data_IF_509455254155
#
_entry.id   IF_509455254155
#
_cell.length_a   1.000
_cell.length_b   1.000
_cell.length_c   1.000
_cell.angle_alpha   90.00
_cell.angle_beta   90.00
_cell.angle_gamma   90.00
#
_symmetry.space_group_name_H-M   'P 1'
#
loop_
_entity.id
_entity.type
_entity.pdbx_description
1 polymer ?
#
# COMPACT_ATOMS: atom_id res chain seq x y z
N UNK A 1 46.03 10.80 -65.72
CA UNK A 1 45.24 11.76 -66.23
C UNK A 1 44.78 12.25 -64.65
N UNK A 2 44.65 13.94 -64.43
CA UNK A 2 44.43 14.18 -62.81
C UNK A 2 43.62 14.83 -62.89
N UNK A 3 42.23 14.43 -61.94
CA UNK A 3 40.68 13.78 -61.89
C UNK A 3 40.49 15.02 -60.76
N UNK A 4 40.26 16.25 -60.56
CA UNK A 4 40.01 17.59 -59.57
C UNK A 4 39.44 17.11 -58.30
N UNK A 5 39.63 17.23 -57.00
CA UNK A 5 38.65 17.41 -56.17
C UNK A 5 37.83 17.99 -56.01
N UNK A 6 36.54 18.33 -55.50
CA UNK A 6 35.36 18.73 -54.87
C UNK A 6 35.07 18.44 -53.40
N UNK A 7 35.36 19.74 -52.75
CA UNK A 7 35.46 19.42 -51.37
C UNK A 7 33.44 20.22 -51.39
N UNK A 8 32.63 19.27 -50.19
CA UNK A 8 31.89 19.79 -49.83
C UNK A 8 31.70 19.33 -48.26
N UNK A 9 32.22 20.78 -47.63
CA UNK A 9 31.44 20.88 -46.01
C UNK A 9 30.85 21.59 -45.87
N UNK A 10 29.69 21.86 -44.84
CA UNK A 10 28.97 21.43 -44.49
C UNK A 10 27.26 22.15 -44.41
N UNK A 11 26.57 22.67 -44.22
CA UNK A 11 25.10 22.75 -43.76
C UNK A 11 24.00 22.43 -44.08
N UNK A 12 23.80 22.46 -42.85
CA UNK A 12 22.42 22.21 -41.95
C UNK A 12 22.62 22.40 -39.88
N UNK A 13 22.88 23.75 -40.42
CA UNK A 13 22.75 23.79 -38.84
C UNK A 13 21.21 23.76 -37.97
N UNK A 14 21.65 23.65 -36.39
CA UNK A 14 20.25 23.93 -35.95
C UNK A 14 19.32 22.54 -35.67
N UNK A 15 19.46 21.86 -34.37
CA UNK A 15 18.48 21.08 -34.05
C UNK A 15 18.64 21.88 -32.58
N UNK A 16 17.25 22.29 -32.63
CA UNK A 16 16.53 23.13 -31.66
C UNK A 16 16.70 22.02 -30.57
N UNK A 17 17.74 22.83 -28.98
CA UNK A 17 17.37 22.83 -27.50
C UNK A 17 15.80 22.44 -27.50
N UNK A 18 15.58 21.60 -27.27
CA UNK A 18 14.75 20.67 -26.35
C UNK A 18 14.68 20.95 -25.02
N UNK A 19 14.12 22.32 -24.43
CA UNK A 19 14.09 22.74 -23.47
C UNK A 19 13.99 21.44 -22.38
N UNK A 20 15.08 21.38 -21.21
CA UNK A 20 14.46 20.80 -20.07
C UNK A 20 13.77 22.00 -18.84
N UNK A 21 12.39 21.63 -19.34
CA UNK A 21 11.44 22.49 -18.37
C UNK A 21 10.92 21.39 -17.46
N UNK A 22 11.63 20.67 -16.27
CA UNK A 22 11.07 19.43 -15.39
C UNK A 22 12.03 20.15 -14.47
N UNK A 23 11.37 21.57 -14.07
CA UNK A 23 12.06 22.14 -12.53
C UNK A 23 10.91 23.00 -12.60
N UNK A 24 10.21 23.02 -11.38
CA UNK A 24 9.23 23.38 -10.77
C UNK A 24 7.48 23.18 -11.08
N UNK A 25 7.32 22.49 -11.23
CA UNK A 25 6.08 21.56 -10.43
C UNK A 25 6.01 22.26 -9.11
N UNK A 26 5.08 23.45 -8.44
CA UNK A 26 5.49 23.59 -7.20
C UNK A 26 4.27 21.83 -6.83
N UNK A 27 5.45 21.53 -6.15
CA UNK A 27 5.50 20.48 -5.03
C UNK A 27 4.22 21.25 -4.03
N UNK A 28 2.44 20.84 -4.23
CA UNK A 28 1.61 21.50 -3.49
C UNK A 28 2.06 20.58 -2.03
N UNK A 29 2.17 21.86 -1.40
CA UNK A 29 2.59 20.99 -0.15
C UNK A 29 1.58 20.33 0.43
N UNK A 30 1.61 19.04 1.26
CA UNK A 30 0.21 18.41 1.75
C UNK A 30 0.39 19.29 2.91
N UNK A 31 -0.87 20.58 2.47
CA UNK A 31 -1.20 21.09 3.96
C UNK A 31 -2.21 20.04 4.96
N UNK A 32 -1.60 19.70 5.91
CA UNK A 32 -2.48 18.87 6.80
C UNK A 32 -4.11 19.71 7.13
N UNK A 33 -4.80 19.06 5.76
CA UNK A 33 -6.43 19.54 6.44
C UNK A 33 -6.42 19.43 7.71
N UNK A 34 -6.63 20.83 8.12
CA UNK A 34 -7.24 21.23 9.71
C UNK A 34 -8.36 19.46 9.75
N UNK A 35 -8.08 18.56 10.02
CA UNK A 35 -8.98 17.82 10.70
C UNK A 35 -9.58 17.47 11.67
N UNK A 36 -10.85 18.11 11.74
CA UNK A 36 -11.78 18.89 12.91
C UNK A 36 -11.27 18.17 13.78
N UNK A 37 -10.94 18.42 15.44
CA UNK A 37 -10.92 17.50 16.38
C UNK A 37 -11.62 16.97 16.98
N UNK A 38 -13.01 17.38 16.19
CA UNK A 38 -14.32 16.76 16.60
C UNK A 38 -14.44 15.51 15.77
N UNK A 39 -14.25 15.61 14.32
CA UNK A 39 -14.47 14.59 13.63
C UNK A 39 -12.99 13.39 14.02
N UNK A 40 -11.81 13.62 14.73
CA UNK A 40 -11.15 12.84 14.93
C UNK A 40 -11.47 11.85 16.26
N UNK A 41 -12.15 12.58 17.27
CA UNK A 41 -12.46 12.34 18.30
C UNK A 41 -14.19 11.48 18.51
N UNK A 42 -14.71 11.63 16.86
CA UNK A 42 -15.71 10.66 16.49
C UNK A 42 -15.13 9.19 15.80
N UNK A 43 -14.17 9.19 15.10
CA UNK A 43 -13.35 8.55 14.48
C UNK A 43 -12.79 7.79 15.96
N UNK A 44 -11.98 8.04 16.88
CA UNK A 44 -11.53 7.32 17.93
C UNK A 44 -12.62 6.59 18.45
N UNK A 45 -13.41 7.01 19.00
CA UNK A 45 -14.59 6.54 19.81
C UNK A 45 -15.31 5.09 18.45
N UNK A 46 -15.50 5.61 17.55
CA UNK A 46 -15.81 4.38 16.45
C UNK A 46 -15.09 3.15 16.51
N UNK A 47 -13.58 3.54 16.37
CA UNK A 47 -12.43 2.70 16.52
C UNK A 47 -12.86 1.77 18.05
N UNK A 48 -12.67 2.54 18.67
CA UNK A 48 -12.84 1.98 20.48
C UNK A 48 -13.85 0.88 20.11
N UNK A 49 -15.33 1.34 19.59
CA UNK A 49 -16.14 0.33 20.01
C UNK A 49 -15.79 -0.68 19.03
N UNK A 50 -15.19 -0.78 17.94
CA UNK A 50 -14.81 -1.87 17.24
C UNK A 50 -13.82 -2.67 17.64
N UNK A 51 -13.20 -1.96 18.13
CA UNK A 51 -12.14 -2.80 18.86
C UNK A 51 -12.63 -3.71 20.23
N UNK A 52 -13.16 -2.76 21.11
CA UNK A 52 -14.35 -3.52 22.32
C UNK A 52 -15.59 -4.82 22.05
N UNK A 53 -16.53 -4.42 20.89
CA UNK A 53 -17.15 -5.43 20.56
C UNK A 53 -17.19 -6.65 19.74
N UNK A 54 -16.17 -6.35 18.73
CA UNK A 54 -15.53 -7.31 17.40
C UNK A 54 -14.62 -7.75 17.50
N UNK A 55 -13.16 -6.81 18.11
CA UNK A 55 -12.27 -7.42 18.09
C UNK A 55 -11.69 -8.90 19.32
N UNK A 56 -11.69 -10.03 18.48
CA UNK A 56 -11.17 -11.59 19.06
C UNK A 56 -9.81 -11.42 19.55
N UNK A 57 -9.10 -11.20 20.19
CA UNK A 57 -7.28 -10.98 20.39
C UNK A 57 -6.80 -12.43 20.52
N UNK A 58 -7.84 -13.51 20.94
CA UNK A 58 -7.17 -15.15 20.73
C UNK A 58 -6.62 -15.63 19.18
N UNK A 59 -7.81 -15.13 18.48
CA UNK A 59 -7.46 -15.35 17.14
C UNK A 59 -7.08 -14.30 16.51
N UNK A 60 -7.16 -13.13 16.93
CA UNK A 60 -6.94 -11.73 15.70
C UNK A 60 -8.03 -11.45 14.66
N UNK A 61 -9.22 -11.74 14.52
CA UNK A 61 -10.41 -11.78 14.08
C UNK A 61 -11.06 -10.91 14.26
N UNK A 62 -11.89 -10.09 13.71
CA UNK A 62 -13.22 -9.65 14.46
C UNK A 62 -14.21 -10.29 14.63
N UNK A 63 -15.19 -10.69 15.10
CA UNK A 63 -16.65 -11.57 15.21
C UNK A 63 -17.26 -11.06 14.34
N UNK A 64 -18.03 -11.53 13.62
CA UNK A 64 -18.93 -11.41 12.46
C UNK A 64 -18.76 -11.11 11.34
N UNK A 65 -16.73 -11.12 11.13
CA UNK A 65 -16.32 -10.43 9.89
C UNK A 65 -15.58 -11.74 9.07
N UNK A 66 -15.13 -11.48 7.82
CA UNK A 66 -14.69 -12.63 7.23
C UNK A 66 -13.21 -11.83 7.04
N UNK A 67 -12.39 -12.60 6.02
CA UNK A 67 -10.79 -12.39 5.91
C UNK A 67 -10.66 -11.12 5.66
N UNK A 68 -11.45 -10.66 4.23
CA UNK A 68 -11.37 -9.11 3.79
C UNK A 68 -12.02 -8.12 4.72
N UNK A 69 -13.17 -8.58 5.47
CA UNK A 69 -13.63 -7.02 6.61
C UNK A 69 -12.45 -6.93 7.22
N UNK A 70 -11.89 -7.66 7.65
CA UNK A 70 -11.48 -8.35 9.08
C UNK A 70 -10.13 -7.38 8.77
N UNK A 71 -9.30 -7.50 7.41
CA UNK A 71 -8.35 -6.94 6.76
C UNK A 71 -8.75 -5.35 6.13
N UNK A 72 -9.90 -4.78 6.02
CA UNK A 72 -9.89 -3.60 5.68
C UNK A 72 -10.11 -3.09 6.98
N UNK A 73 -10.75 -3.65 8.58
CA UNK A 73 -10.93 -3.29 9.63
C UNK A 73 -9.30 -2.83 10.11
N UNK A 74 -8.51 -3.55 9.67
CA UNK A 74 -6.99 -3.47 10.63
C UNK A 74 -6.50 -2.07 9.54
N UNK A 75 -6.74 -2.55 8.34
CA UNK A 75 -6.14 -1.12 7.69
C UNK A 75 -6.58 0.33 8.35
N UNK A 76 -7.96 0.47 8.49
CA UNK A 76 -8.85 1.73 8.89
C UNK A 76 -8.31 2.18 10.03
N UNK A 77 -7.58 1.24 11.09
CA UNK A 77 -7.24 1.37 12.41
C UNK A 77 -5.65 2.23 12.27
N UNK A 78 -5.09 1.53 11.24
CA UNK A 78 -3.45 2.41 11.21
C UNK A 78 -3.51 3.60 10.05
N UNK A 79 -4.92 3.50 9.21
CA UNK A 79 -5.26 5.14 8.89
C UNK A 79 -5.59 5.84 9.87
N UNK A 80 -6.78 5.65 10.78
CA UNK A 80 -6.74 6.62 11.66
C UNK A 80 -5.40 6.87 12.79
N UNK A 81 -4.38 5.74 13.20
CA UNK A 81 -3.68 6.15 14.09
C UNK A 81 -2.54 6.95 13.62
N UNK A 82 -2.26 6.78 12.23
CA UNK A 82 -1.13 8.01 11.14
C UNK A 82 -2.59 8.90 10.98
N UNK A 83 -3.08 9.25 11.16
CA UNK A 83 -4.00 10.65 10.63
C UNK A 83 -4.02 11.70 11.93
N UNK A 84 -4.63 10.36 12.96
CA UNK A 84 -4.85 11.60 14.71
C UNK A 84 -3.10 11.33 15.15
N UNK A 85 -2.98 10.46 14.88
CA UNK A 85 -1.04 10.75 15.54
C UNK A 85 -0.99 10.32 16.78
N UNK A 86 -1.76 9.18 16.74
CA UNK A 86 -1.89 8.44 17.68
C UNK A 86 -1.70 6.95 18.08
N UNK A 87 -1.16 6.09 18.92
CA UNK A 87 -1.37 4.54 19.30
C UNK A 87 -2.15 3.49 20.30
N UNK A 88 -3.05 4.44 20.08
CA UNK A 88 -3.81 3.43 21.12
C UNK A 88 -4.17 2.01 20.69
N UNK A 89 -3.81 1.95 19.52
CA UNK A 89 -4.47 0.30 19.15
C UNK A 89 -3.15 -0.24 17.58
N UNK A 90 -2.09 0.18 18.56
CA UNK A 90 -0.41 -0.10 17.63
C UNK A 90 -0.46 -1.50 17.54
N UNK A 91 -1.15 -2.34 18.65
CA UNK A 91 -0.97 -3.85 18.76
C UNK A 91 -1.35 -4.16 18.01
N UNK A 92 -2.70 -3.85 17.48
CA UNK A 92 -3.29 -4.42 16.01
C UNK A 92 -3.00 -5.49 14.99
N UNK A 93 -1.78 -4.29 14.73
CA UNK A 93 -0.80 -4.36 13.52
C UNK A 93 -0.09 -5.97 14.00
N UNK A 94 0.27 -6.58 15.03
CA UNK A 94 1.03 -7.48 15.02
C UNK A 94 0.10 -8.96 16.15
N UNK A 95 -0.64 -8.27 15.94
CA UNK A 95 -1.92 -9.15 16.90
C UNK A 95 -3.27 -9.85 16.40
N UNK A 96 -3.32 -8.91 14.81
CA UNK A 96 -4.74 -9.43 13.97
C UNK A 96 -3.95 -10.68 13.41
N UNK A 97 -5.23 -11.19 12.64
CA UNK A 97 -5.28 -12.68 12.42
C UNK A 97 -3.78 -12.50 10.89
N UNK A 98 -3.74 -11.45 9.68
CA UNK A 98 -3.14 -11.09 9.20
C UNK A 98 -1.86 -10.58 9.22
N UNK A 99 -1.83 -9.77 10.65
CA UNK A 99 -0.01 -9.37 10.93
C UNK A 99 0.52 -10.40 11.76
N UNK A 100 -0.05 -11.42 12.57
CA UNK A 100 0.65 -13.03 13.09
C UNK A 100 0.89 -13.54 11.67
N UNK A 101 0.10 -13.71 11.21
CA UNK A 101 0.56 -14.28 9.69
C UNK A 101 2.13 -13.85 8.82
N UNK A 102 1.91 -12.40 8.60
CA UNK A 102 2.78 -11.89 8.45
C UNK A 102 4.39 -11.76 9.04
N UNK A 103 4.20 -11.92 10.29
CA UNK A 103 5.28 -12.34 11.51
C UNK A 103 5.96 -13.66 11.18
N UNK A 104 5.17 -14.46 10.85
CA UNK A 104 5.44 -16.46 10.60
C UNK A 104 6.27 -16.70 8.86
N UNK A 105 7.27 -16.33 8.84
CA UNK A 105 7.91 -16.87 7.86
C UNK A 105 7.59 -18.06 6.96
N UNK A 106 7.13 -19.05 7.87
CA UNK A 106 6.39 -20.29 7.25
C UNK A 106 4.99 -19.91 6.63
N UNK A 107 4.49 -18.87 6.87
CA UNK A 107 3.06 -18.64 6.81
C UNK A 107 2.58 -19.22 4.87
N UNK A 108 1.84 -20.13 4.89
CA UNK A 108 1.10 -20.36 3.47
C UNK A 108 0.53 -19.47 2.93
N UNK A 109 0.63 -18.57 2.48
CA UNK A 109 -0.43 -17.37 1.80
C UNK A 109 -1.58 -18.26 1.01
N UNK A 110 -1.07 -18.79 0.14
CA UNK A 110 -1.62 -19.61 -1.03
C UNK A 110 -2.89 -20.46 -0.04
N UNK A 111 -2.84 -21.02 0.96
CA UNK A 111 -4.07 -21.74 1.54
C UNK A 111 -4.61 -20.60 2.12
N UNK A 112 -3.90 -19.38 3.01
CA UNK A 112 -4.63 -18.89 3.38
C UNK A 112 -6.17 -17.59 2.26
N UNK A 113 -5.43 -17.47 0.89
CA UNK A 113 -6.30 -16.90 0.27
C UNK A 113 -7.38 -17.30 -0.59
N UNK A 114 -6.67 -18.81 -1.11
CA UNK A 114 -7.66 -20.03 -1.47
C UNK A 114 -8.00 -19.41 -2.41
N UNK A 115 -7.26 -18.88 -3.48
CA UNK A 115 -7.97 -18.44 -4.84
C UNK A 115 -9.07 -16.91 -4.82
N UNK A 116 -9.29 -16.60 -3.25
CA UNK A 116 -10.16 -15.14 -3.66
C UNK A 116 -8.95 -13.70 -3.67
N UNK A 117 -9.32 -13.71 -4.92
CA UNK A 117 -8.28 -12.61 -4.77
C UNK A 117 -8.43 -11.07 -4.62
N UNK A 118 -9.89 -10.33 -4.44
CA UNK A 118 -10.30 -9.42 -3.45
C UNK A 118 -10.02 -9.37 -2.39
N UNK A 119 -10.25 -11.11 -1.58
CA UNK A 119 -9.38 -11.15 -0.30
C UNK A 119 -8.33 -10.73 0.21
N UNK A 120 -7.32 -11.46 -0.62
CA UNK A 120 -5.78 -11.10 -1.16
C UNK A 120 -5.72 -9.48 -1.49
N UNK A 121 -6.26 -8.77 -1.59
CA UNK A 121 -6.09 -7.28 -2.83
C UNK A 121 -6.12 -6.57 -1.08
N UNK A 122 -7.24 -6.88 -0.61
CA UNK A 122 -7.39 -6.19 0.78
C UNK A 122 -6.70 -6.57 1.99
N UNK A 123 -6.35 -7.98 2.05
CA UNK A 123 -4.79 -8.17 2.29
C UNK A 123 -3.46 -7.41 2.63
N UNK A 124 -3.13 -7.20 1.30
CA UNK A 124 -2.23 -6.00 0.46
C UNK A 124 -2.33 -4.86 1.48
N UNK A 125 -3.56 -4.47 0.94
CA UNK A 125 -3.76 -3.07 1.21
C UNK A 125 -3.09 -2.81 3.07
N UNK A 126 -3.98 -3.99 3.54
CA UNK A 126 -3.83 -3.56 5.36
C UNK A 126 -2.90 -4.25 5.57
N UNK A 127 -1.55 -4.94 4.93
CA UNK A 127 -0.26 -5.07 5.43
C UNK A 127 0.55 -3.98 4.67
N UNK A 128 -0.14 -3.30 4.33
CA UNK A 128 1.20 -1.77 3.65
C UNK A 128 0.62 -0.91 4.32
N UNK A 129 -0.35 -1.04 5.06
CA UNK A 129 -0.85 0.09 5.77
C UNK A 129 -0.47 0.05 7.21
N UNK A 130 -0.27 -1.42 8.35
CA UNK A 130 0.83 -1.41 8.89
C UNK A 130 2.31 -1.48 8.94
N UNK A 131 2.94 -1.19 7.80
CA UNK A 131 3.84 -1.26 7.65
C UNK A 131 4.18 0.67 7.10
N UNK A 132 3.24 1.22 6.64
CA UNK A 132 3.56 2.45 6.65
C UNK A 132 3.42 3.26 8.29
N UNK A 133 2.59 2.34 9.11
CA UNK A 133 2.25 2.92 10.14
C UNK A 133 3.86 2.74 11.36
N UNK A 134 3.93 1.31 11.29
CA UNK A 134 5.53 1.27 11.65
C UNK A 134 6.17 2.16 11.58
N UNK A 135 6.73 2.56 9.96
CA UNK A 135 7.81 3.14 9.80
C UNK A 135 7.72 4.53 9.55
N UNK A 136 6.60 5.36 9.52
CA UNK A 136 6.50 6.64 11.06
C UNK A 136 6.56 6.20 11.98
N UNK A 137 6.67 5.38 12.83
CA UNK A 137 6.90 5.50 13.88
C UNK A 137 9.02 4.78 14.49
N UNK A 138 9.86 4.25 13.16
CA UNK A 138 10.87 4.10 13.28
C UNK A 138 11.27 2.50 13.89
N UNK A 139 9.98 2.05 13.43
CA UNK A 139 9.93 0.39 13.61
C UNK A 139 10.08 0.03 12.45
N UNK A 140 10.78 -1.59 12.50
CA UNK A 140 10.33 -2.56 10.88
C UNK A 140 9.14 -2.70 10.72
N UNK A 141 9.38 -2.59 9.54
CA UNK A 141 8.16 -2.63 8.61
C UNK A 141 8.45 -4.40 7.41
N UNK A 142 9.89 -4.90 7.17
CA UNK A 142 10.28 -5.60 6.85
C UNK A 142 9.10 -6.73 6.46
N UNK A 143 8.65 -7.56 7.63
CA UNK A 143 7.72 -8.97 7.52
C UNK A 143 6.51 -8.15 6.46
N UNK A 144 6.25 -7.01 7.08
CA UNK A 144 4.57 -7.04 6.54
C UNK A 144 4.71 -6.63 5.22
N UNK A 145 5.82 -5.82 4.61
CA UNK A 145 6.14 -5.31 2.81
C UNK A 145 6.26 -6.58 2.39
N UNK A 146 7.39 -7.85 3.07
CA UNK A 146 7.52 -8.88 2.24
C UNK A 146 6.04 -9.70 2.50
N UNK A 147 5.34 -9.98 3.24
CA UNK A 147 4.15 -10.95 3.10
C UNK A 147 3.34 -10.23 1.87
N UNK A 148 3.20 -8.65 1.91
CA UNK A 148 2.64 -7.78 1.09
C UNK A 148 2.39 -8.09 0.04
N UNK A 149 3.83 -8.18 -0.76
CA UNK A 149 4.64 -8.42 -2.16
C UNK A 149 4.50 -9.99 -2.32
N UNK A 150 4.78 -10.78 -1.24
CA UNK A 150 4.21 -12.20 -1.98
C UNK A 150 3.14 -12.42 -2.05
N UNK A 151 1.71 -12.00 -1.88
CA UNK A 151 0.65 -11.99 -1.79
C UNK A 151 0.39 -11.21 -3.24
N UNK A 152 1.14 -10.72 -3.19
CA UNK A 152 0.91 -9.30 -4.65
C UNK A 152 1.08 -9.79 -5.58
N UNK A 153 2.29 -10.68 -5.88
CA UNK A 153 2.90 -11.41 -6.75
C UNK A 153 2.04 -12.57 -7.01
N UNK A 154 0.80 -13.00 -6.29
CA UNK A 154 0.29 -14.21 -6.66
C UNK A 154 -0.72 -14.04 -7.09
N UNK A 155 -1.60 -12.70 -6.49
CA UNK A 155 -3.02 -12.23 -7.62
C UNK A 155 -1.82 -11.46 -8.86
N UNK A 156 -0.55 -10.70 -8.98
CA UNK A 156 -0.40 -10.69 -10.64
C UNK A 156 -0.25 -11.81 -11.49
N UNK A 157 -0.14 -12.86 -10.81
CA UNK A 157 -0.02 -14.53 -11.39
C UNK A 157 -1.21 -14.57 -11.94
N UNK A 158 -2.37 -14.15 -11.50
CA UNK A 158 -3.15 -14.38 -11.95
C UNK A 158 -3.94 -14.02 -13.05
N UNK A 159 -3.39 -12.43 -13.60
CA UNK A 159 -3.92 -12.00 -14.76
C UNK A 159 -3.70 -13.46 -16.05
N UNK A 160 -4.65 -12.56 -16.81
CA UNK A 160 -5.00 -13.40 -18.23
C UNK A 160 -5.70 -12.47 -19.28
N UNK A 161 -5.51 -12.96 -20.38
CA UNK A 161 -5.88 -11.92 -21.52
C UNK A 161 -7.50 -12.05 -21.75
N UNK A 162 -8.22 -12.64 -20.87
CA UNK A 162 -9.69 -12.91 -21.11
C UNK A 162 -10.54 -11.33 -21.33
N UNK A 163 -11.41 -10.96 -21.79
CA UNK A 163 -12.26 -9.81 -21.53
C UNK A 163 -11.18 -8.26 -22.01
N UNK A 164 -9.70 -8.50 -22.81
CA UNK A 164 -8.75 -7.89 -22.86
C UNK A 164 -7.92 -7.60 -21.74
N UNK A 165 -7.79 -8.19 -20.85
CA UNK A 165 -7.05 -8.21 -19.81
C UNK A 165 -7.35 -8.16 -18.58
N UNK A 166 -6.99 -9.02 -17.28
CA UNK A 166 -7.93 -8.78 -16.31
C UNK A 166 -7.34 -9.90 -14.99
N UNK A 167 -7.82 -9.36 -13.51
CA UNK A 167 -7.09 -10.74 -12.72
C UNK A 167 -8.85 -10.94 -11.97
N UNK A 168 -9.07 -12.56 -12.38
CA UNK A 168 -10.09 -13.13 -11.83
C UNK A 168 -10.78 -13.09 -10.20
#
# INVERSE_FOLDING_TARGET
>A
MLGSSKKVLPLFASFLVMSAQAANVPRTELHKRAQCAATLSVAESVASTLQAHYYVSSSGMYNGGSLWTDANAVEDLHNLMLGANVDTWSTVGQTSWIGKNALNPSTNWNSIINGANDDAGWIVLALWKIADYKSARGQSATAYLNAAATIYNMVAGQWDDTCGGGVW
#
